data_IF_015324122850
#
_entry.id   IF_015324122850
#
_cell.length_a   1.000
_cell.length_b   1.000
_cell.length_c   1.000
_cell.angle_alpha   90.00
_cell.angle_beta   90.00
_cell.angle_gamma   90.00
#
_symmetry.space_group_name_H-M   'P 1'
#
loop_
_entity.id
_entity.type
_entity.pdbx_description
1 polymer ?
#
# COMPACT_ATOMS: atom_id res chain seq x y z
N UNK A 1 29.44 -22.28 21.09
CA UNK A 1 29.37 -21.02 19.83
C UNK A 1 28.62 -21.04 19.34
N UNK A 2 27.59 -20.83 18.79
CA UNK A 2 26.56 -20.93 17.89
C UNK A 2 27.32 -19.74 16.95
N UNK A 3 27.35 -20.07 15.68
CA UNK A 3 27.89 -18.87 15.40
C UNK A 3 26.61 -18.40 14.37
N UNK A 4 26.14 -17.61 14.45
CA UNK A 4 25.61 -16.60 13.55
C UNK A 4 25.05 -17.03 11.90
N UNK A 5 24.55 -17.80 11.60
CA UNK A 5 24.56 -18.65 10.34
C UNK A 5 23.55 -17.46 9.69
N UNK A 6 22.69 -16.14 9.89
CA UNK A 6 22.57 -15.29 9.31
C UNK A 6 23.27 -14.41 8.56
N UNK A 7 23.99 -14.39 8.69
CA UNK A 7 25.34 -13.64 7.89
C UNK A 7 25.38 -14.11 6.12
N UNK A 8 24.60 -12.99 5.30
CA UNK A 8 25.07 -12.66 4.43
C UNK A 8 25.19 -14.26 3.02
N UNK A 9 24.05 -14.73 3.36
CA UNK A 9 23.91 -15.48 2.29
C UNK A 9 23.38 -14.65 0.76
N UNK A 10 24.64 -14.41 0.04
CA UNK A 10 24.09 -13.51 -0.86
C UNK A 10 23.24 -14.36 -1.59
N UNK A 11 22.07 -13.51 -2.13
CA UNK A 11 20.81 -14.48 -3.02
C UNK A 11 21.65 -14.53 -4.61
N UNK A 12 20.94 -15.97 -4.70
CA UNK A 12 21.53 -16.47 -6.07
C UNK A 12 21.31 -15.80 -7.45
N UNK A 13 22.73 -15.61 -8.36
CA UNK A 13 22.48 -15.32 -9.13
C UNK A 13 21.01 -16.05 -10.07
N UNK A 14 20.43 -15.59 -10.78
CA UNK A 14 19.64 -16.44 -11.88
C UNK A 14 20.38 -15.92 -13.19
N UNK A 15 19.98 -17.29 -13.67
CA UNK A 15 20.23 -16.94 -15.46
C UNK A 15 19.03 -16.37 -15.84
N UNK A 16 18.97 -16.00 -17.42
CA UNK A 16 17.38 -15.62 -17.88
C UNK A 16 16.48 -16.27 -17.33
N UNK A 17 16.39 -17.58 -18.14
CA UNK A 17 15.58 -18.48 -17.87
C UNK A 17 14.74 -18.76 -16.04
N UNK A 18 15.98 -18.64 -15.21
CA UNK A 18 15.59 -18.73 -13.66
C UNK A 18 14.92 -17.68 -13.48
N UNK A 19 15.26 -16.24 -14.23
CA UNK A 19 15.06 -15.19 -13.52
C UNK A 19 13.28 -14.73 -14.01
N UNK A 20 12.85 -15.16 -15.66
CA UNK A 20 11.89 -15.53 -15.93
C UNK A 20 10.71 -16.46 -14.88
N UNK A 21 11.39 -17.61 -14.88
CA UNK A 21 10.28 -18.66 -14.22
C UNK A 21 10.11 -18.13 -12.54
N UNK A 22 10.97 -17.58 -12.11
CA UNK A 22 11.16 -17.05 -10.52
C UNK A 22 10.12 -15.63 -10.57
N UNK A 23 10.40 -14.70 -11.24
CA UNK A 23 9.46 -13.53 -11.26
C UNK A 23 8.31 -14.06 -11.21
N UNK A 24 7.66 -15.13 -12.27
CA UNK A 24 6.59 -14.87 -12.57
C UNK A 24 5.75 -15.74 -11.51
N UNK A 25 6.69 -16.49 -10.64
CA UNK A 25 5.78 -17.08 -9.64
C UNK A 25 5.31 -16.04 -8.59
N UNK A 26 6.47 -15.18 -8.67
CA UNK A 26 6.66 -14.23 -7.76
C UNK A 26 5.30 -12.92 -7.88
N UNK A 27 4.92 -12.58 -8.80
CA UNK A 27 3.91 -11.90 -9.81
C UNK A 27 2.61 -12.86 -9.71
N UNK A 28 2.84 -13.73 -9.78
CA UNK A 28 1.30 -15.14 -9.76
C UNK A 28 1.36 -15.48 -8.04
N UNK A 29 2.36 -14.99 -7.02
CA UNK A 29 1.30 -15.35 -5.35
C UNK A 29 0.62 -14.39 -4.85
N UNK A 30 0.91 -13.15 -5.40
CA UNK A 30 -0.09 -11.74 -5.17
C UNK A 30 0.28 -10.96 -6.27
N UNK A 31 -0.53 -9.76 -6.04
CA UNK A 31 -0.60 -8.81 -7.00
C UNK A 31 0.58 -7.93 -6.86
N UNK A 32 1.44 -7.80 -7.68
CA UNK A 32 3.04 -6.68 -7.37
C UNK A 32 2.70 -5.39 -8.05
N UNK A 33 3.52 -4.46 -7.24
CA UNK A 33 3.91 -2.68 -8.32
C UNK A 33 5.08 -3.29 -8.63
N UNK A 34 5.20 -2.70 -10.02
CA UNK A 34 6.76 -2.59 -10.75
C UNK A 34 7.71 -2.59 -10.29
N UNK A 35 7.58 -1.39 -9.09
CA UNK A 35 9.01 -1.02 -8.12
C UNK A 35 9.39 -2.77 -7.57
N UNK A 36 8.67 -3.53 -6.77
CA UNK A 36 9.13 -4.71 -6.09
C UNK A 36 9.72 -5.90 -6.92
N UNK A 37 8.94 -5.84 -8.42
CA UNK A 37 9.38 -6.35 -9.51
C UNK A 37 10.77 -6.63 -9.87
N UNK A 38 11.19 -4.66 -9.82
CA UNK A 38 12.29 -4.30 -10.20
C UNK A 38 13.08 -5.02 -9.33
N UNK A 39 13.21 -4.32 -7.88
CA UNK A 39 13.85 -4.74 -6.74
C UNK A 39 13.73 -5.90 -6.40
N UNK A 40 13.17 -7.14 -7.27
CA UNK A 40 13.29 -8.29 -6.95
C UNK A 40 13.95 -8.85 -8.11
N UNK A 41 14.46 -8.77 -9.14
CA UNK A 41 15.38 -8.72 -10.13
C UNK A 41 16.50 -8.49 -9.90
N UNK A 42 16.83 -7.39 -9.29
CA UNK A 42 18.01 -6.43 -8.97
C UNK A 42 18.74 -7.34 -7.71
N UNK A 43 17.56 -7.62 -6.83
CA UNK A 43 18.33 -8.99 -5.78
C UNK A 43 19.28 -9.65 -6.37
N UNK A 44 18.64 -10.34 -7.91
CA UNK A 44 19.40 -11.67 -8.39
C UNK A 44 20.02 -10.93 -9.51
N UNK A 45 20.74 -9.58 -9.07
CA UNK A 45 21.79 -9.26 -10.41
C UNK A 45 21.24 -9.45 -11.62
N UNK A 46 19.75 -9.23 -11.83
CA UNK A 46 19.19 -8.81 -13.13
C UNK A 46 19.05 -7.15 -13.58
N UNK A 47 20.31 -6.77 -14.46
CA UNK A 47 19.76 -5.52 -14.57
C UNK A 47 20.08 -5.27 -16.20
N UNK A 48 19.46 -3.94 -16.46
CA UNK A 48 19.81 -3.22 -17.84
C UNK A 48 18.71 -3.04 -18.70
N UNK A 49 18.96 -3.93 -19.99
CA UNK A 49 18.04 -3.77 -20.80
C UNK A 49 17.75 -5.85 -20.23
N UNK A 50 18.28 -6.30 -20.46
CA UNK A 50 17.24 -7.81 -19.58
C UNK A 50 16.58 -7.80 -18.83
N UNK A 51 16.66 -6.63 -17.49
CA UNK A 51 15.69 -6.08 -16.84
C UNK A 51 14.51 -5.57 -17.15
N UNK A 52 14.76 -4.27 -18.22
CA UNK A 52 13.46 -4.07 -19.21
C UNK A 52 12.85 -4.66 -20.08
N UNK A 53 13.48 -5.84 -20.70
CA UNK A 53 12.90 -6.88 -21.22
C UNK A 53 11.70 -7.82 -20.24
N UNK A 54 12.43 -8.34 -19.10
CA UNK A 54 11.76 -9.48 -18.35
C UNK A 54 10.42 -8.54 -17.74
N UNK A 55 10.38 -7.24 -17.98
CA UNK A 55 9.58 -6.27 -17.19
C UNK A 55 8.38 -6.24 -18.25
N UNK A 56 8.65 -6.07 -19.14
CA UNK A 56 8.03 -5.58 -20.46
C UNK A 56 6.89 -7.11 -20.96
N UNK A 57 8.00 -8.11 -20.84
CA UNK A 57 6.92 -9.66 -20.92
C UNK A 57 5.84 -9.88 -19.89
N UNK A 58 6.40 -9.49 -18.97
CA UNK A 58 5.47 -9.58 -17.78
C UNK A 58 4.35 -8.90 -17.92
N UNK A 59 4.72 -7.79 -18.64
CA UNK A 59 3.01 -6.94 -18.44
C UNK A 59 2.49 -7.47 -19.95
N UNK A 60 3.00 -8.07 -20.83
CA UNK A 60 2.50 -8.19 -21.94
C UNK A 60 1.49 -9.67 -21.59
N UNK A 61 2.15 -10.60 -21.07
CA UNK A 61 1.58 -11.61 -20.95
C UNK A 61 0.31 -11.58 -19.54
N UNK A 62 0.08 -10.59 -19.00
CA UNK A 62 -0.80 -10.29 -17.95
C UNK A 62 -0.38 -11.03 -16.40
N UNK A 63 1.20 -11.20 -16.54
CA UNK A 63 1.66 -11.32 -14.89
C UNK A 63 1.54 -10.08 -13.83
N UNK A 64 1.60 -8.86 -14.56
CA UNK A 64 1.89 -7.48 -13.91
C UNK A 64 1.14 -6.74 -14.22
N UNK A 65 0.60 -5.67 -13.73
CA UNK A 65 -0.46 -5.00 -14.10
C UNK A 65 -0.76 -4.02 -13.20
N UNK A 66 -0.54 -2.69 -12.85
CA UNK A 66 -0.21 -1.50 -12.09
C UNK A 66 -1.61 -1.25 -11.84
N UNK A 67 -2.37 -1.07 -12.89
CA UNK A 67 -3.79 -0.74 -12.00
C UNK A 67 -4.55 -1.58 -11.54
N UNK A 68 -4.14 -2.89 -11.79
CA UNK A 68 -4.63 -4.19 -11.14
C UNK A 68 -4.17 -4.05 -10.06
N UNK A 69 -2.92 -3.92 -9.20
CA UNK A 69 -2.37 -3.91 -8.04
C UNK A 69 -2.78 -2.44 -7.29
N UNK A 70 -3.14 -1.39 -8.04
CA UNK A 70 -3.43 -0.35 -7.04
C UNK A 70 -4.84 -0.43 -6.80
N UNK A 71 -5.78 -1.27 -7.52
CA UNK A 71 -6.95 -1.42 -6.97
C UNK A 71 -7.06 -2.28 -5.88
N UNK A 72 -6.70 -3.23 -6.00
CA UNK A 72 -6.29 -4.26 -4.96
C UNK A 72 -6.00 -3.84 -3.51
N UNK A 73 -4.45 -3.14 -3.49
CA UNK A 73 -3.99 -2.46 -2.36
C UNK A 73 -4.83 -1.37 -1.99
N UNK A 74 -5.56 -0.34 -2.75
CA UNK A 74 -6.35 -0.14 -2.05
C UNK A 74 -7.56 -0.53 -1.81
N UNK A 75 -8.15 -1.26 -2.07
CA UNK A 75 -9.29 -2.25 -1.51
C UNK A 75 -9.22 -2.85 0.03
N UNK A 76 -7.33 -3.59 -0.17
CA UNK A 76 -7.04 -4.36 1.28
C UNK A 76 -6.90 -3.27 2.48
N UNK A 77 -5.83 -2.29 2.19
CA UNK A 77 -5.64 -1.35 3.10
C UNK A 77 -7.04 -0.34 3.62
N UNK A 78 -7.59 -0.47 3.05
CA UNK A 78 -8.93 0.05 3.19
C UNK A 78 -9.74 -0.88 4.33
N UNK A 79 -10.36 -2.18 3.76
CA UNK A 79 -10.77 -3.15 4.38
C UNK A 79 -9.90 -3.71 6.01
N UNK A 80 -9.14 -4.00 5.59
CA UNK A 80 -7.88 -4.51 6.78
C UNK A 80 -7.30 -3.79 7.27
N UNK A 81 -7.02 -1.84 7.04
CA UNK A 81 -5.91 -1.66 7.79
C UNK A 81 -6.96 0.00 8.20
N UNK A 82 -8.17 0.39 7.59
CA UNK A 82 -8.95 0.83 7.78
C UNK A 82 -8.45 2.46 7.35
N UNK A 83 -7.17 2.24 6.21
CA UNK A 83 -6.54 3.50 5.77
C UNK A 83 -7.40 4.44 5.50
N UNK A 84 -7.15 5.74 5.44
CA UNK A 84 -7.77 6.71 4.78
C UNK A 84 -7.41 6.81 3.29
N UNK A 85 -7.99 7.90 2.28
CA UNK A 85 -7.59 7.42 1.20
C UNK A 85 -6.47 8.71 0.94
N UNK A 86 -5.82 9.63 2.13
CA UNK A 86 -4.85 9.86 1.71
C UNK A 86 -3.34 9.57 1.85
N UNK A 87 -3.44 8.66 3.20
CA UNK A 87 -2.62 7.69 3.05
C UNK A 87 -2.74 6.36 2.26
N UNK A 88 -3.03 5.84 1.74
CA UNK A 88 -3.64 4.98 0.70
C UNK A 88 -2.45 5.53 -0.86
N UNK A 89 -2.91 7.17 -0.71
CA UNK A 89 -2.30 7.35 -2.22
C UNK A 89 -0.94 7.96 -2.35
N UNK A 90 -0.44 8.05 -1.18
CA UNK A 90 1.02 8.21 -0.67
C UNK A 90 1.46 7.27 -0.50
N UNK A 91 1.20 6.25 0.10
CA UNK A 91 1.31 4.98 -0.63
C UNK A 91 2.16 4.08 -1.87
N UNK A 92 1.08 4.31 -2.24
CA UNK A 92 1.12 4.01 -4.15
C UNK A 92 2.35 4.93 -4.55
N UNK A 93 1.99 6.04 -4.24
CA UNK A 93 2.99 6.93 -4.94
C UNK A 93 4.89 7.00 -4.57
N UNK A 94 4.27 6.18 -3.18
CA UNK A 94 6.12 5.70 -2.84
C UNK A 94 6.68 4.29 -3.63
N UNK A 95 5.34 3.65 -4.07
CA UNK A 95 6.13 2.37 -5.10
C UNK A 95 5.61 3.05 -6.26
N UNK A 96 5.97 3.97 -7.04
CA UNK A 96 6.13 4.61 -8.39
C UNK A 96 4.73 4.21 -8.78
N UNK A 97 3.61 4.41 -8.31
CA UNK A 97 2.50 4.58 -9.03
C UNK A 97 1.97 5.81 -9.56
N UNK A 98 1.60 5.28 -11.50
CA UNK A 98 1.15 6.42 -11.47
C UNK A 98 -0.37 7.28 -11.08
N UNK A 99 -0.34 8.92 -11.48
CA UNK A 99 -1.38 9.56 -11.19
C UNK A 99 -3.00 8.85 -11.42
N UNK A 100 -2.89 8.00 -13.03
CA UNK A 100 -4.08 7.14 -13.79
C UNK A 100 -4.33 5.93 -12.46
N UNK A 101 -3.29 5.17 -12.41
CA UNK A 101 -3.66 3.89 -11.54
C UNK A 101 -4.18 4.62 -10.09
N UNK A 102 -3.81 5.54 -9.56
CA UNK A 102 -3.97 5.77 -8.11
C UNK A 102 -5.41 5.97 -8.35
N UNK A 103 -5.95 7.02 -9.42
CA UNK A 103 -7.52 7.72 -9.16
C UNK A 103 -8.34 6.59 -9.99
N UNK A 104 -7.75 5.33 -10.35
CA UNK A 104 -8.48 4.31 -10.38
C UNK A 104 -8.66 3.48 -9.15
N UNK A 105 -7.68 3.40 -8.52
CA UNK A 105 -7.77 2.89 -7.45
C UNK A 105 -8.62 3.55 -6.32
N UNK A 106 -9.20 4.70 -6.18
CA UNK A 106 -9.87 5.34 -5.62
C UNK A 106 -11.20 5.28 -5.53
N UNK A 107 -11.59 4.48 -6.78
CA UNK A 107 -13.05 4.38 -7.15
C UNK A 107 -13.28 3.07 -6.74
N UNK A 108 -12.22 1.92 -6.47
CA UNK A 108 -12.66 0.62 -5.00
C UNK A 108 -13.17 0.82 -3.55
N UNK A 109 -13.29 2.29 -3.42
CA UNK A 109 -13.58 2.98 -2.06
C UNK A 109 -14.96 3.36 -1.99
N UNK A 110 -16.11 2.71 -1.73
CA UNK A 110 -17.35 3.40 -1.51
C UNK A 110 -17.37 4.56 -0.68
N UNK A 111 -18.20 5.49 -0.82
CA UNK A 111 -18.02 6.84 -0.47
C UNK A 111 -18.85 6.53 1.04
N UNK A 112 -19.92 6.36 0.81
CA UNK A 112 -20.90 5.99 2.03
C UNK A 112 -20.05 4.96 3.02
N UNK A 113 -19.41 3.93 2.60
CA UNK A 113 -18.55 3.27 3.40
C UNK A 113 -17.78 3.75 4.56
N UNK A 114 -17.19 4.78 3.64
CA UNK A 114 -15.97 5.39 4.15
C UNK A 114 -15.78 6.34 5.08
N UNK A 115 -17.11 6.88 5.13
CA UNK A 115 -17.84 7.60 6.27
C UNK A 115 -17.96 6.74 7.42
N UNK A 116 -18.47 5.95 7.44
CA UNK A 116 -19.06 4.88 8.21
C UNK A 116 -18.06 4.48 9.08
N UNK A 117 -16.80 4.33 8.48
CA UNK A 117 -15.17 3.26 8.86
C UNK A 117 -15.30 4.57 9.71
N UNK A 118 -14.80 5.96 9.22
CA UNK A 118 -14.55 7.14 9.41
C UNK A 118 -15.42 7.31 11.10
N UNK A 119 -16.54 7.24 11.05
CA UNK A 119 -17.41 7.71 12.34
C UNK A 119 -16.84 6.47 13.24
N UNK A 120 -16.85 5.45 12.98
CA UNK A 120 -16.83 4.01 13.42
C UNK A 120 -14.87 4.03 14.72
N UNK A 121 -14.06 4.17 13.57
CA UNK A 121 -12.81 5.01 14.46
C UNK A 121 -13.05 5.95 15.13
N UNK A 122 -13.43 7.09 15.29
CA UNK A 122 -13.49 8.29 15.91
C UNK A 122 -14.10 7.96 17.35
N UNK A 123 -15.01 7.24 17.10
CA UNK A 123 -16.27 6.53 17.84
C UNK A 123 -15.57 5.55 18.61
N UNK A 124 -14.66 4.58 18.33
CA UNK A 124 -13.77 3.92 18.89
C UNK A 124 -12.42 4.33 19.86
N UNK A 125 -12.13 5.47 19.11
CA UNK A 125 -10.84 5.82 19.93
C UNK A 125 -11.39 6.70 20.95
N UNK A 126 -12.44 8.07 20.78
CA UNK A 126 -13.18 8.49 22.29
C UNK A 126 -13.39 7.57 23.31
N UNK A 127 -14.08 6.47 23.07
CA UNK A 127 -14.10 5.48 24.28
C UNK A 127 -12.95 5.15 24.64
N UNK A 128 -11.50 4.81 23.60
CA UNK A 128 -10.47 4.24 24.39
C UNK A 128 -9.02 5.21 24.91
N UNK A 129 -9.60 6.40 25.28
CA UNK A 129 -8.49 7.70 25.44
C UNK A 129 -9.37 8.68 26.35
N UNK A 130 -8.48 8.64 26.99
CA UNK A 130 -8.83 10.32 27.90
C UNK A 130 -8.45 11.52 27.48
N UNK A 131 -9.21 12.31 27.58
CA UNK A 131 -9.29 13.60 27.51
C UNK A 131 -9.44 14.67 28.42
N UNK A 132 -8.43 15.56 28.43
CA UNK A 132 -8.54 16.77 29.56
C UNK A 132 -9.25 17.58 29.17
N UNK A 133 -10.26 17.75 28.05
CA UNK A 133 -10.97 19.09 28.00
C UNK A 133 -11.64 18.79 26.51
N UNK A 134 -12.39 19.78 26.29
CA UNK A 134 -13.28 19.48 24.59
C UNK A 134 -12.24 19.87 23.76
N UNK A 135 -11.68 21.04 23.81
CA UNK A 135 -9.94 21.09 23.12
C UNK A 135 -9.50 19.87 23.06
N UNK A 136 -8.59 19.62 23.76
CA UNK A 136 -7.82 18.09 23.63
C UNK A 136 -8.40 17.53 22.98
N UNK A 137 -9.58 16.68 23.63
CA UNK A 137 -10.52 15.54 22.59
C UNK A 137 -10.57 15.55 21.26
N UNK A 138 -10.99 16.87 20.39
CA UNK A 138 -10.89 17.29 19.70
C UNK A 138 -9.49 17.53 18.64
N UNK A 139 -8.64 17.88 19.00
CA UNK A 139 -6.95 17.84 18.60
C UNK A 139 -7.15 16.10 18.86
N UNK A 140 -6.80 15.29 19.70
CA UNK A 140 -6.41 14.18 19.39
C UNK A 140 -7.24 13.19 18.60
N UNK A 141 -8.69 13.49 18.54
CA UNK A 141 -9.46 12.56 17.37
C UNK A 141 -9.31 13.01 16.18
N UNK A 142 -8.35 14.48 16.20
CA UNK A 142 -8.19 14.61 14.51
C UNK A 142 -7.02 14.44 14.52
N UNK A 143 -6.01 14.34 14.94
CA UNK A 143 -4.56 13.88 15.09
C UNK A 143 -4.37 12.49 14.42
N UNK A 144 -5.75 11.59 15.40
CA UNK A 144 -5.58 10.30 15.00
C UNK A 144 -5.96 9.92 13.54
N UNK A 145 -6.96 10.96 13.24
CA UNK A 145 -7.73 10.24 11.71
C UNK A 145 -6.64 10.81 10.94
N UNK A 146 -6.41 12.04 11.13
CA UNK A 146 -5.56 12.42 9.78
C UNK A 146 -3.77 11.66 10.13
N UNK A 147 -3.36 10.79 10.94
CA UNK A 147 -2.99 9.88 10.95
C UNK A 147 -2.91 8.72 10.12
N UNK A 148 -4.26 8.21 9.79
CA UNK A 148 -4.79 6.63 9.46
C UNK A 148 -5.01 7.31 7.88
N UNK A 149 -5.04 8.70 7.75
CA UNK A 149 -5.05 9.30 6.18
C UNK A 149 -6.66 10.00 5.45
N UNK A 150 -7.14 9.99 6.55
CA UNK A 150 -8.89 10.55 5.98
C UNK A 150 -8.20 12.23 5.98
N UNK A 151 -9.05 12.66 4.94
CA UNK A 151 -9.09 14.10 4.83
C UNK A 151 -9.56 14.79 6.26
N UNK A 152 -8.64 16.30 6.10
CA UNK A 152 -9.20 17.20 7.28
C UNK A 152 -10.65 17.56 7.15
N UNK A 153 -11.60 18.20 6.12
CA UNK A 153 -12.84 18.14 6.09
C UNK A 153 -13.80 16.89 6.66
N UNK A 154 -13.62 16.05 6.32
CA UNK A 154 -14.08 15.24 6.95
C UNK A 154 -13.76 14.84 8.20
N UNK A 155 -13.52 15.08 8.68
CA UNK A 155 -12.71 14.58 9.82
C UNK A 155 -13.48 15.68 11.11
N UNK A 156 -13.16 17.04 10.17
CA UNK A 156 -13.75 18.51 10.92
C UNK A 156 -15.49 18.39 10.81
N UNK A 157 -16.02 17.63 9.88
CA UNK A 157 -17.57 17.82 9.86
C UNK A 157 -18.08 16.31 10.83
N UNK A 158 -17.26 15.01 10.55
CA UNK A 158 -17.73 14.64 11.55
C UNK A 158 -17.60 15.02 13.06
N UNK A 159 -16.58 15.58 13.32
CA UNK A 159 -16.07 15.50 15.16
C UNK A 159 -17.60 16.84 15.19
N UNK A 160 -17.60 17.75 14.32
CA UNK A 160 -19.08 18.84 14.42
C UNK A 160 -19.99 18.03 14.52
N UNK A 161 -20.40 17.24 14.44
CA UNK A 161 -21.44 16.73 14.82
C UNK A 161 -22.05 15.93 15.95
N UNK A 162 -20.37 15.86 16.47
CA UNK A 162 -20.88 14.94 17.95
C UNK A 162 -21.26 16.22 19.11
#
# INVERSE_FOLDING_TARGET
MAKDEFSDKKKPYWSKDEAVANIQRYCAFQERCHKEVRYKLIEHAIYGDLLEEIISDLISNNFLDEEIFARTFARGKFRMKQWGRNKIKQELKIRDVSAYSIKAAMTEIDGGEYLSVLSNLLAKKERTTTFKNQLDKKKKLTDYALSKGYEYDLIAEMIGKR
#
